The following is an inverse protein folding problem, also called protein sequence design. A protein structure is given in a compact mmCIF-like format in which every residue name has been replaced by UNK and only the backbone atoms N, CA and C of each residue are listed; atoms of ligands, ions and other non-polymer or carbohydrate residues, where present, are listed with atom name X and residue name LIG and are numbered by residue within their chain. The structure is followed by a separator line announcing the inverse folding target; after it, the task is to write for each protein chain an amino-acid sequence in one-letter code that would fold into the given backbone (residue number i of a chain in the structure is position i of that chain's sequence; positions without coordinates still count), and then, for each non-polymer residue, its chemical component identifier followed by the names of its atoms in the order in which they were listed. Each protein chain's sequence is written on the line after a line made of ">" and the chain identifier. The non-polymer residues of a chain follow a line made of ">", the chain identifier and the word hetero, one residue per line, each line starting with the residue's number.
data_IF_274300638440
#
_entry.id   IF_274300638440
#
_cell.length_a   1.000
_cell.length_b   1.000
_cell.length_c   1.000
_cell.angle_alpha   90.00
_cell.angle_beta   90.00
_cell.angle_gamma   90.00
#
_symmetry.space_group_name_H-M   'P 1'
#
loop_
_entity.id
_entity.type
_entity.pdbx_description
1 polymer ?
#
# COMPACT_ATOMS: atom_id res chain seq x y z
N UNK A 1 31.30 -5.18 11.09
CA UNK A 1 31.02 -4.25 9.93
C UNK A 1 30.01 -2.97 10.82
N UNK A 2 30.59 -1.58 10.53
CA UNK A 2 29.46 -0.92 11.38
C UNK A 2 27.95 -0.83 10.98
N UNK A 3 27.51 -0.94 11.75
CA UNK A 3 25.96 -1.58 11.64
C UNK A 3 25.29 0.09 12.07
N UNK A 4 25.01 0.56 11.15
CA UNK A 4 24.32 1.79 10.94
C UNK A 4 23.06 1.53 11.45
N UNK A 5 22.86 1.73 12.89
CA UNK A 5 21.36 1.45 13.72
C UNK A 5 20.53 2.63 13.36
N UNK A 6 19.08 2.28 13.69
CA UNK A 6 18.14 3.40 13.82
C UNK A 6 18.59 4.56 14.78
N UNK A 7 19.35 4.18 15.80
CA UNK A 7 19.82 5.56 16.47
C UNK A 7 21.10 6.48 16.30
N UNK A 8 21.93 5.74 14.71
CA UNK A 8 22.87 6.84 14.28
C UNK A 8 21.94 7.82 13.00
N UNK A 9 20.72 7.11 12.23
CA UNK A 9 19.63 7.78 11.28
C UNK A 9 19.09 8.89 12.49
N UNK A 10 18.45 8.51 13.31
CA UNK A 10 17.86 9.52 13.88
C UNK A 10 19.29 10.52 14.53
N UNK A 11 20.19 10.40 15.19
CA UNK A 11 21.26 11.41 15.19
C UNK A 11 21.61 12.37 14.10
N UNK A 12 21.50 11.88 13.09
CA UNK A 12 22.34 12.32 11.56
C UNK A 12 20.55 13.33 11.28
N UNK A 13 19.48 12.70 11.67
CA UNK A 13 18.35 13.38 11.47
C UNK A 13 18.10 15.01 12.10
N UNK A 14 18.26 14.22 13.23
CA UNK A 14 18.66 15.90 14.34
C UNK A 14 19.83 16.57 14.07
N UNK A 15 21.07 16.52 13.35
CA UNK A 15 21.82 17.05 13.00
C UNK A 15 21.13 18.71 11.61
N UNK A 16 20.70 16.95 10.95
CA UNK A 16 20.04 17.87 9.67
C UNK A 16 18.59 19.06 10.15
N UNK A 17 18.04 18.48 10.89
CA UNK A 17 17.09 19.35 11.46
C UNK A 17 17.65 20.62 12.48
N UNK A 18 18.97 20.50 12.70
CA UNK A 18 19.26 22.00 13.65
C UNK A 18 19.79 22.68 12.27
N UNK A 19 20.75 22.21 10.97
CA UNK A 19 20.66 23.42 10.04
C UNK A 19 19.95 23.72 9.37
N UNK A 20 18.68 22.72 8.85
CA UNK A 20 17.72 23.07 7.92
C UNK A 20 16.41 23.58 8.41
N UNK A 21 16.00 23.00 9.58
CA UNK A 21 15.07 23.69 10.90
C UNK A 21 14.02 22.70 10.53
N UNK A 22 13.50 21.99 11.92
CA UNK A 22 12.15 21.05 11.78
C UNK A 22 10.77 21.64 10.88
N UNK A 23 10.87 22.55 10.11
CA UNK A 23 9.58 23.12 9.12
C UNK A 23 10.17 22.96 7.59
N UNK A 24 11.85 23.11 7.46
CA UNK A 24 12.06 22.72 6.39
C UNK A 24 12.12 21.20 5.91
N UNK A 25 12.02 20.10 6.75
CA UNK A 25 12.50 18.79 6.18
C UNK A 25 10.90 18.43 6.15
N UNK A 26 10.02 18.37 6.13
CA UNK A 26 8.47 18.30 6.30
C UNK A 26 8.30 18.69 4.33
N UNK A 27 8.47 19.85 4.31
CA UNK A 27 7.88 20.81 3.16
C UNK A 27 8.77 20.15 1.82
N UNK A 28 10.18 19.74 2.42
CA UNK A 28 10.88 19.17 0.83
C UNK A 28 10.18 17.31 1.08
N UNK A 29 9.95 16.69 2.25
CA UNK A 29 9.42 15.62 2.04
C UNK A 29 8.01 15.45 1.10
N UNK A 30 6.93 16.64 1.42
CA UNK A 30 5.97 16.78 1.03
C UNK A 30 5.96 17.03 -1.11
N UNK A 31 7.03 18.16 -1.14
CA UNK A 31 7.28 18.59 -2.62
C UNK A 31 7.72 17.02 -3.41
N UNK A 32 8.60 16.36 -3.06
CA UNK A 32 9.53 15.32 -3.31
C UNK A 32 8.09 13.62 -3.34
N UNK A 33 7.44 13.90 -2.14
CA UNK A 33 6.54 12.73 -1.88
C UNK A 33 5.37 12.90 -3.60
N UNK A 34 4.95 14.10 -3.55
CA UNK A 34 4.45 14.59 -4.48
C UNK A 34 4.73 14.26 -5.85
N UNK A 35 5.69 15.00 -6.53
CA UNK A 35 6.44 14.61 -7.65
C UNK A 35 6.90 12.69 -7.80
N UNK A 36 7.41 12.13 -6.49
CA UNK A 36 7.60 10.53 -6.60
C UNK A 36 6.05 10.01 -7.06
N UNK A 37 4.92 10.30 -6.52
CA UNK A 37 3.50 9.74 -6.60
C UNK A 37 3.05 10.22 -8.08
N UNK A 38 3.44 10.98 -8.90
CA UNK A 38 3.49 11.52 -10.25
C UNK A 38 4.41 10.56 -10.91
N UNK A 39 5.30 10.53 -10.65
CA UNK A 39 6.41 9.37 -11.27
C UNK A 39 6.06 7.98 -11.17
N UNK A 40 5.57 7.85 -10.26
CA UNK A 40 5.43 6.18 -10.34
C UNK A 40 3.66 6.12 -10.53
N UNK A 41 2.79 6.94 -10.34
CA UNK A 41 1.72 6.80 -11.53
C UNK A 41 2.02 6.82 -12.94
N UNK A 42 2.62 7.62 -13.66
CA UNK A 42 3.33 7.50 -14.93
C UNK A 42 4.01 6.49 -15.60
N UNK A 43 5.03 5.82 -14.77
CA UNK A 43 5.55 4.49 -15.05
C UNK A 43 4.37 3.69 -14.62
N UNK A 44 3.63 3.76 -13.78
CA UNK A 44 2.84 2.35 -13.95
C UNK A 44 1.90 2.40 -14.54
N UNK A 45 1.79 3.60 -15.59
CA UNK A 45 0.58 3.53 -16.44
C UNK A 45 -0.70 3.69 -15.47
N UNK A 46 -0.83 4.05 -14.49
CA UNK A 46 -1.67 4.07 -13.52
C UNK A 46 -2.37 5.80 -13.25
N UNK A 47 -3.37 5.95 -14.57
CA UNK A 47 -4.46 6.85 -14.26
C UNK A 47 -5.17 6.68 -13.21
N UNK A 48 -5.27 8.06 -12.67
CA UNK A 48 -5.82 8.05 -11.27
C UNK A 48 -7.44 7.89 -11.96
N UNK A 49 -7.84 7.24 -12.37
CA UNK A 49 -9.20 7.39 -12.92
C UNK A 49 -9.82 5.88 -13.06
N UNK A 50 -9.51 4.64 -12.34
CA UNK A 50 -10.37 3.53 -12.38
C UNK A 50 -11.07 3.51 -10.82
N UNK A 51 -12.11 3.58 -10.78
CA UNK A 51 -13.02 2.62 -9.48
C UNK A 51 -11.88 1.73 -9.26
N UNK A 52 -11.76 0.93 -8.33
CA UNK A 52 -11.30 -0.21 -8.05
C UNK A 52 -12.52 -1.11 -8.70
N UNK A 53 -11.48 -1.93 -9.38
CA UNK A 53 -12.82 -2.99 -9.93
C UNK A 53 -13.82 -3.59 -8.47
N UNK A 54 -14.42 -2.99 -8.55
CA UNK A 54 -15.33 -4.73 -8.33
C UNK A 54 -15.35 -5.45 -8.90
N UNK A 55 -14.61 -6.64 -8.67
CA UNK A 55 -14.43 -7.73 -9.11
C UNK A 55 -16.33 -8.34 -9.13
N UNK A 56 -16.51 -8.87 -9.99
CA UNK A 56 -18.02 -9.61 -10.14
C UNK A 56 -17.52 -10.19 -9.14
N UNK A 57 -18.11 -10.54 -7.78
CA UNK A 57 -18.13 -11.43 -7.02
C UNK A 57 -19.09 -12.97 -8.23
N UNK A 58 -18.21 -13.65 -8.19
CA UNK A 58 -18.49 -15.09 -9.27
C UNK A 58 -20.10 -15.30 -8.58
N UNK A 59 -21.13 -15.31 -10.04
CA UNK A 59 -22.60 -15.55 -9.14
C UNK A 59 -22.30 -16.59 -8.60
N UNK A 60 -23.33 -17.23 -7.28
CA UNK A 60 -23.11 -17.87 -6.20
C UNK A 60 -23.14 -18.89 -7.15
N UNK A 61 -22.31 -19.79 -7.23
CA UNK A 61 -22.52 -21.38 -8.31
C UNK A 61 -23.75 -21.71 -7.64
N UNK A 62 -24.35 -22.08 -8.82
CA UNK A 62 -26.05 -22.93 -8.00
C UNK A 62 -25.49 -24.12 -7.77
N UNK A 63 -25.61 -23.68 -6.16
CA UNK A 63 -25.21 -25.54 -4.99
C UNK A 63 -26.05 -26.37 -5.77
N UNK A 64 -25.48 -27.12 -6.65
CA UNK A 64 -26.35 -28.59 -7.20
C UNK A 64 -26.24 -29.11 -6.02
N UNK A 65 -27.83 -29.26 -5.69
CA UNK A 65 -28.26 -30.32 -4.86
C UNK A 65 -28.21 -31.51 -5.54
N UNK A 66 -27.38 -32.08 -5.35
CA UNK A 66 -26.83 -33.71 -5.25
C UNK A 66 -25.42 -34.43 -4.64
N UNK A 67 -26.49 -34.17 -3.11
CA UNK A 67 -26.06 -35.10 -2.32
C UNK A 67 -27.68 -35.81 -1.89
N UNK A 68 -27.37 -36.79 -2.57
CA UNK A 68 -27.12 -38.19 -2.37
C UNK A 68 -26.38 -38.74 -1.19
N UNK A 69 -27.91 -39.54 -1.30
CA UNK A 69 -27.94 -40.98 -0.25
C UNK A 69 -28.11 -40.57 1.44
N UNK A 70 -28.75 -41.17 1.60
CA UNK A 70 -29.44 -41.86 2.83
C UNK A 70 -31.41 -42.25 2.92
N UNK A 71 -31.42 -43.38 2.28
CA UNK A 71 -31.65 -44.61 3.00
C UNK A 71 -32.01 -44.56 4.49
N UNK A 72 -33.35 -45.59 4.65
CA UNK A 72 -33.73 -46.35 6.13
C UNK A 72 -34.52 -45.32 6.91
N UNK A 73 -35.64 -46.01 7.19
CA UNK A 73 -36.18 -46.24 7.95
C UNK A 73 -37.50 -44.96 8.05
N UNK A 74 -38.76 -44.87 8.69
CA UNK A 74 -39.58 -46.40 8.92
C UNK A 74 -41.64 -46.13 8.78
#
# INVERSE_FOLDING_TARGET
>A
MPNIGTGEIILLLLLALLLFGAKRLPEIGRSLGTGMREFKDSVTGKTSAEPQQELPSPPPEPVATTSHREHDSA
#
